data_IF_484994007946
#
_entry.id   IF_484994007946
#
_cell.length_a   1.000
_cell.length_b   1.000
_cell.length_c   1.000
_cell.angle_alpha   90.00
_cell.angle_beta   90.00
_cell.angle_gamma   90.00
#
_symmetry.space_group_name_H-M   'P 1'
#
loop_
_entity.id
_entity.type
_entity.pdbx_description
1 polymer ?
#
# COMPACT_ATOMS: atom_id res chain seq x y z
N UNK A 1 26.22 12.41 -46.35
CA UNK A 1 25.82 10.97 -46.43
C UNK A 1 25.71 9.88 -45.89
N UNK A 2 25.05 9.94 -44.86
CA UNK A 2 25.30 8.87 -43.42
C UNK A 2 24.24 7.71 -43.84
N UNK A 3 25.39 6.95 -43.69
CA UNK A 3 24.85 5.13 -43.71
C UNK A 3 23.50 4.57 -42.89
N UNK A 4 22.51 4.02 -43.19
CA UNK A 4 21.87 3.42 -42.24
C UNK A 4 22.00 1.59 -42.31
N UNK A 5 22.25 1.66 -41.03
CA UNK A 5 22.44 -0.07 -41.10
C UNK A 5 21.72 -0.71 -40.26
N UNK A 6 20.23 -1.36 -40.45
CA UNK A 6 19.57 -1.95 -39.47
C UNK A 6 20.06 -3.30 -39.31
N UNK A 7 20.10 -3.61 -37.93
CA UNK A 7 20.62 -4.62 -37.61
C UNK A 7 18.96 -5.46 -37.00
N UNK A 8 18.90 -6.67 -37.65
CA UNK A 8 17.94 -7.47 -37.15
C UNK A 8 18.74 -8.81 -37.17
N UNK A 9 18.31 -9.27 -35.44
CA UNK A 9 18.09 -10.43 -35.11
C UNK A 9 17.32 -10.65 -33.83
N UNK A 10 17.00 -12.06 -33.43
CA UNK A 10 15.42 -12.66 -33.78
C UNK A 10 15.01 -12.84 -32.52
N UNK A 11 13.63 -12.42 -32.43
CA UNK A 11 12.25 -12.95 -31.42
C UNK A 11 12.78 -14.62 -31.41
N UNK A 12 13.28 -14.72 -29.85
CA UNK A 12 13.17 -16.08 -29.03
C UNK A 12 11.97 -16.08 -28.36
N UNK A 13 11.01 -17.17 -29.42
CA UNK A 13 10.06 -17.38 -28.15
C UNK A 13 10.53 -18.66 -26.90
N UNK A 14 10.11 -17.69 -25.81
CA UNK A 14 10.23 -18.61 -24.72
C UNK A 14 8.90 -19.35 -24.32
N UNK A 15 8.61 -20.99 -24.70
CA UNK A 15 8.10 -21.38 -24.67
C UNK A 15 7.15 -22.05 -22.63
N UNK A 16 6.21 -21.65 -22.55
CA UNK A 16 5.46 -21.68 -21.21
C UNK A 16 5.67 -23.25 -21.08
N UNK A 17 6.57 -23.75 -19.75
CA UNK A 17 6.31 -25.23 -19.23
C UNK A 17 6.39 -25.27 -17.96
N UNK A 18 5.07 -25.29 -17.66
CA UNK A 18 3.93 -25.68 -16.09
C UNK A 18 4.51 -26.81 -15.87
N UNK A 19 5.01 -27.38 -14.80
CA UNK A 19 4.15 -28.64 -14.15
C UNK A 19 3.36 -28.43 -13.20
N UNK A 20 2.19 -28.66 -13.48
CA UNK A 20 0.71 -29.79 -12.70
C UNK A 20 1.51 -29.86 -10.79
N UNK A 21 0.24 -29.77 -10.18
CA UNK A 21 -0.36 -30.17 -8.97
C UNK A 21 -0.61 -31.58 -9.19
N UNK A 22 -0.70 -32.31 -7.39
CA UNK A 22 -1.28 -32.94 -7.15
C UNK A 22 -0.45 -33.59 -5.85
N UNK A 23 -1.98 -33.79 -4.83
CA UNK A 23 -1.83 -34.50 -3.86
C UNK A 23 -1.92 -33.78 -2.74
N UNK A 24 -3.04 -34.08 -2.60
CA UNK A 24 -4.14 -34.49 -0.86
C UNK A 24 -4.06 -34.84 0.17
N UNK A 25 -4.34 -34.11 1.07
CA UNK A 25 -4.93 -35.12 2.25
C UNK A 25 -5.75 -34.01 3.31
N UNK A 26 -6.99 -34.49 3.16
CA UNK A 26 -7.99 -34.34 4.25
C UNK A 26 -8.00 -35.82 5.38
N UNK A 27 -8.59 -35.89 6.23
CA UNK A 27 -9.88 -35.20 6.79
C UNK A 27 -9.59 -34.77 8.38
N UNK A 28 -11.43 -34.49 8.90
CA UNK A 28 -11.80 -35.16 10.03
C UNK A 28 -11.79 -33.42 11.05
N UNK A 29 -13.24 -33.05 11.16
CA UNK A 29 -13.78 -32.29 12.40
C UNK A 29 -14.65 -33.28 12.89
N UNK A 30 -14.65 -33.38 14.70
CA UNK A 30 -16.28 -32.72 14.74
C UNK A 30 -16.48 -32.47 16.26
N UNK A 31 -17.54 -31.52 15.84
CA UNK A 31 -18.62 -32.00 16.46
C UNK A 31 -18.51 -31.01 18.39
N UNK A 32 -18.77 -29.68 18.45
CA UNK A 32 -20.28 -29.22 19.67
C UNK A 32 -20.34 -29.93 21.05
N UNK A 33 -20.30 -29.21 22.04
CA UNK A 33 -21.01 -29.47 23.17
C UNK A 33 -21.06 -27.65 23.88
N UNK A 34 -22.48 -27.73 24.10
CA UNK A 34 -22.93 -26.31 24.99
C UNK A 34 -22.97 -26.22 26.38
N UNK A 35 -22.79 -24.97 27.17
CA UNK A 35 -23.02 -24.59 28.10
C UNK A 35 -23.16 -23.44 28.61
N UNK A 36 -24.44 -22.45 28.70
CA UNK A 36 -24.08 -20.79 29.40
C UNK A 36 -25.07 -21.42 30.65
N UNK A 37 -24.49 -20.55 31.53
CA UNK A 37 -25.52 -19.77 32.10
C UNK A 37 -25.10 -18.04 32.59
N UNK A 38 -25.76 -17.34 32.11
CA UNK A 38 -26.97 -16.42 33.02
C UNK A 38 -27.02 -16.03 34.71
N UNK A 39 -27.00 -14.89 34.41
CA UNK A 39 -27.51 -13.85 35.26
C UNK A 39 -26.83 -12.79 35.55
N UNK A 40 -26.65 -11.40 35.90
CA UNK A 40 -27.70 -10.45 35.90
C UNK A 40 -26.78 -8.96 36.21
N UNK A 41 -27.30 -7.96 35.45
CA UNK A 41 -27.97 -6.48 36.23
C UNK A 41 -27.27 -5.60 36.14
N UNK A 42 -27.31 -4.28 35.60
CA UNK A 42 -27.47 -3.00 36.00
C UNK A 42 -27.56 -2.53 34.54
N UNK A 43 -29.06 -2.06 34.31
CA UNK A 43 -29.60 -0.99 34.40
C UNK A 43 -28.71 0.46 33.73
N UNK A 44 -29.81 0.94 32.48
CA UNK A 44 -30.89 1.51 32.05
C UNK A 44 -29.50 2.83 31.70
N UNK A 45 -28.91 3.30 30.43
CA UNK A 45 -29.63 4.95 30.06
C UNK A 45 -29.74 4.39 28.44
N UNK A 46 -31.21 4.67 27.82
CA UNK A 46 -31.11 5.17 26.78
C UNK A 46 -30.88 6.50 26.79
N UNK A 47 -30.29 7.33 25.67
CA UNK A 47 -31.33 8.24 24.67
C UNK A 47 -31.70 7.87 23.73
N UNK A 48 -32.51 7.09 22.51
CA UNK A 48 -33.50 7.49 21.61
C UNK A 48 -32.55 8.23 20.44
N UNK A 49 -32.19 7.09 19.31
CA UNK A 49 -33.00 7.41 18.05
C UNK A 49 -32.02 8.48 17.89
N UNK A 50 -31.76 7.51 16.39
CA UNK A 50 -31.31 7.98 15.02
C UNK A 50 -30.74 6.94 14.23
N UNK A 51 -31.79 5.98 13.93
CA UNK A 51 -31.11 5.14 13.13
C UNK A 51 -31.00 5.70 11.46
N UNK A 52 -30.27 5.56 10.96
CA UNK A 52 -30.29 5.72 9.23
C UNK A 52 -29.80 7.13 9.25
N UNK A 53 -28.03 7.39 9.20
CA UNK A 53 -27.40 8.63 8.81
C UNK A 53 -26.91 7.24 8.00
N UNK A 54 -27.29 7.57 6.66
CA UNK A 54 -26.88 7.55 5.09
C UNK A 54 -25.48 7.87 5.65
N UNK A 55 -24.70 6.98 5.38
CA UNK A 55 -22.86 7.60 5.48
C UNK A 55 -22.76 8.04 4.00
N UNK A 56 -23.04 9.41 4.23
CA UNK A 56 -22.35 10.51 2.71
C UNK A 56 -21.32 10.41 2.54
N UNK A 57 -20.50 9.50 1.45
CA UNK A 57 -18.86 9.62 1.21
C UNK A 57 -18.53 10.79 1.67
N UNK A 58 -17.62 10.55 2.93
CA UNK A 58 -16.67 11.97 3.70
C UNK A 58 -16.01 12.37 2.60
N UNK A 59 -16.25 13.56 2.24
CA UNK A 59 -14.87 13.84 1.00
C UNK A 59 -13.61 13.71 1.92
N UNK A 60 -12.77 13.66 1.37
CA UNK A 60 -11.31 13.15 1.88
C UNK A 60 -10.70 14.56 2.36
N UNK A 61 -10.48 14.40 3.87
CA UNK A 61 -9.87 15.52 4.51
C UNK A 61 -8.04 16.14 3.98
N UNK A 62 -7.56 17.68 4.17
CA UNK A 62 -6.33 17.84 3.69
C UNK A 62 -5.51 16.74 3.86
N UNK A 63 -5.31 16.34 5.24
CA UNK A 63 -4.21 15.50 5.87
C UNK A 63 -4.52 14.25 4.99
N UNK A 64 -5.80 14.05 4.86
CA UNK A 64 -5.75 12.53 3.95
C UNK A 64 -5.14 12.28 2.49
N UNK A 65 -5.86 13.60 2.02
CA UNK A 65 -4.82 13.82 0.24
C UNK A 65 -3.38 14.16 0.89
N UNK A 66 -3.11 15.12 1.73
CA UNK A 66 -1.38 14.91 2.06
C UNK A 66 -0.92 13.63 2.30
N UNK A 67 -1.34 12.79 2.71
CA UNK A 67 -1.09 11.20 3.43
C UNK A 67 -0.64 10.09 2.41
N UNK A 68 -2.20 10.83 1.30
CA UNK A 68 -2.00 9.75 0.16
C UNK A 68 -1.13 10.39 -1.02
N UNK A 69 -0.82 11.94 -0.88
CA UNK A 69 0.11 12.16 -2.22
C UNK A 69 1.85 11.61 -1.89
N UNK A 70 1.94 11.71 -0.14
CA UNK A 70 2.85 11.30 0.08
C UNK A 70 3.47 9.77 0.05
N UNK A 71 2.30 8.95 0.18
CA UNK A 71 2.65 7.66 -0.05
C UNK A 71 3.17 7.47 -1.40
N UNK A 72 2.35 8.07 -2.36
CA UNK A 72 2.61 7.66 -3.56
C UNK A 72 3.72 8.83 -4.07
N UNK A 73 4.28 9.81 -3.99
CA UNK A 73 5.51 9.82 -3.90
C UNK A 73 6.71 8.87 -3.60
N UNK A 74 6.22 8.73 -2.66
CA UNK A 74 7.21 7.86 -1.90
C UNK A 74 7.65 6.35 -2.18
N UNK A 75 6.45 5.71 -2.95
CA UNK A 75 6.10 4.49 -3.46
C UNK A 75 7.17 4.63 -4.96
N UNK A 76 6.66 5.56 -5.81
CA UNK A 76 7.43 6.32 -6.94
C UNK A 76 8.88 6.19 -6.40
N UNK A 77 9.62 6.69 -5.53
CA UNK A 77 10.79 7.07 -5.08
C UNK A 77 11.23 5.19 -5.04
N UNK A 78 10.38 4.30 -4.60
CA UNK A 78 11.20 2.87 -4.64
C UNK A 78 11.42 2.30 -5.99
N UNK A 79 11.07 3.20 -7.36
CA UNK A 79 10.86 2.25 -8.57
C UNK A 79 12.63 3.12 -8.91
N UNK A 80 13.11 4.36 -8.32
CA UNK A 80 14.14 5.09 -9.29
C UNK A 80 15.32 4.92 -8.27
N UNK A 81 15.11 4.67 -7.23
CA UNK A 81 16.05 4.32 -6.40
C UNK A 81 16.43 2.95 -5.33
N UNK A 82 17.44 2.21 -6.05
CA UNK A 82 17.92 1.09 -5.58
C UNK A 82 18.03 0.75 -3.78
N UNK A 83 18.61 1.79 -3.09
CA UNK A 83 18.37 1.77 -1.61
C UNK A 83 17.40 1.72 -1.12
N UNK A 84 16.02 2.45 -1.19
CA UNK A 84 15.14 2.05 -1.03
C UNK A 84 14.04 1.84 -1.15
N UNK A 85 13.37 1.49 -0.29
CA UNK A 85 11.89 0.39 -0.42
C UNK A 85 10.99 0.33 0.73
N UNK A 86 9.71 0.03 0.39
CA UNK A 86 8.34 0.47 1.13
C UNK A 86 7.97 -1.41 1.55
N UNK A 87 7.38 -1.08 2.98
CA UNK A 87 7.21 -2.22 3.13
C UNK A 87 6.05 -2.68 2.67
N UNK A 88 5.39 -4.39 2.01
CA UNK A 88 4.16 -4.63 1.33
C UNK A 88 2.74 -4.25 2.40
N UNK A 89 2.96 -3.84 3.62
CA UNK A 89 1.48 -3.63 4.33
C UNK A 89 1.59 -1.88 4.41
N UNK A 90 2.17 -1.19 4.05
CA UNK A 90 2.03 0.13 3.85
C UNK A 90 0.78 0.83 2.84
N UNK A 91 0.87 0.11 1.79
CA UNK A 91 -0.47 0.71 1.52
C UNK A 91 -1.63 0.76 1.98
N UNK A 92 -2.24 -0.81 2.54
CA UNK A 92 -3.06 -1.16 3.54
C UNK A 92 -3.36 -0.64 4.37
N UNK A 93 -2.00 -0.43 4.82
CA UNK A 93 -2.16 0.98 6.46
C UNK A 93 -2.75 2.65 5.98
N UNK A 94 -2.41 3.06 5.10
CA UNK A 94 -2.84 4.29 4.02
C UNK A 94 -3.90 4.31 3.84
N UNK A 95 -4.82 3.28 3.11
CA UNK A 95 -5.78 3.02 3.00
C UNK A 95 -6.89 2.78 3.98
N UNK A 96 -6.36 2.23 4.97
CA UNK A 96 -7.14 2.23 6.85
C UNK A 96 -7.27 3.29 7.31
N UNK A 97 -5.91 4.06 7.45
CA UNK A 97 -6.02 5.66 7.65
C UNK A 97 -6.84 6.52 7.68
N UNK A 98 -7.15 6.86 5.82
CA UNK A 98 -7.80 7.25 4.50
C UNK A 98 -8.98 6.97 4.71
N UNK A 99 -9.58 5.74 5.00
CA UNK A 99 -11.10 4.77 5.02
C UNK A 99 -11.63 5.27 3.51
N UNK A 100 -10.50 4.40 2.97
CA UNK A 100 -10.42 4.01 1.75
C UNK A 100 -10.32 2.82 1.35
N UNK A 101 -11.01 2.22 -0.36
CA UNK A 101 -11.02 0.81 -0.27
C UNK A 101 -9.54 0.73 -1.28
N UNK A 102 -9.49 1.88 -2.12
CA UNK A 102 -8.81 2.20 -3.18
C UNK A 102 -8.16 3.50 -2.96
N UNK A 103 -6.63 4.27 -2.98
CA UNK A 103 -5.92 5.34 -3.16
C UNK A 103 -5.62 5.52 -4.19
N UNK A 104 -4.98 4.71 -5.14
CA UNK A 104 -4.53 4.82 -6.45
C UNK A 104 -5.06 4.76 -7.80
N UNK A 105 -6.40 4.16 -7.47
CA UNK A 105 -7.38 3.82 -8.76
C UNK A 105 -7.69 5.29 -9.59
N UNK A 106 -7.85 5.48 -11.03
CA UNK A 106 -8.57 6.94 -10.97
C UNK A 106 -9.81 7.40 -10.72
N UNK A 107 -10.85 6.15 -10.10
CA UNK A 107 -12.26 6.35 -9.54
C UNK A 107 -11.82 6.82 -8.28
N UNK A 108 -11.26 6.48 -7.67
CA UNK A 108 -10.95 7.03 -6.08
C UNK A 108 -11.17 8.33 -5.95
N UNK A 109 -11.27 9.08 -4.70
CA UNK A 109 -11.18 10.40 -4.39
C UNK A 109 -10.01 10.82 -4.06
N UNK A 110 -9.02 10.03 -4.03
CA UNK A 110 -7.59 9.83 -4.30
C UNK A 110 -6.81 9.85 -5.57
N UNK A 111 -7.67 9.46 -6.22
CA UNK A 111 -6.79 9.24 -6.89
C UNK A 111 -5.39 10.54 -8.55
N UNK A 112 -6.56 11.41 -8.31
CA UNK A 112 -5.87 12.71 -8.67
C UNK A 112 -4.36 13.08 -7.69
N UNK A 113 -4.70 13.16 -6.50
CA UNK A 113 -3.73 13.13 -5.02
C UNK A 113 -2.46 12.35 -6.06
N UNK A 114 -2.61 11.33 -5.75
CA UNK A 114 -2.00 10.34 -5.96
C UNK A 114 -1.07 10.08 -6.98
N UNK A 115 -1.73 10.62 -7.88
CA UNK A 115 -1.03 10.71 -9.78
C UNK A 115 0.21 11.88 -9.63
N UNK A 116 -0.61 12.81 -8.89
CA UNK A 116 0.63 14.00 -8.28
C UNK A 116 1.29 13.81 -7.94
N UNK A 117 1.18 12.81 -6.67
CA UNK A 117 2.61 12.67 -6.17
C UNK A 117 3.38 11.56 -6.79
N UNK A 118 2.99 10.78 -7.73
CA UNK A 118 3.82 9.93 -8.88
C UNK A 118 4.82 11.31 -9.69
N UNK A 119 3.53 12.00 -10.35
CA UNK A 119 4.45 13.13 -11.38
C UNK A 119 5.18 14.20 -10.70
N UNK A 120 5.24 14.61 -9.27
CA UNK A 120 6.31 15.10 -9.11
C UNK A 120 7.85 14.11 -8.24
N UNK A 121 7.21 12.81 -8.24
CA UNK A 121 8.57 12.36 -7.87
C UNK A 121 9.38 11.92 -9.22
N UNK A 122 8.93 11.55 -10.66
CA UNK A 122 9.27 11.66 -11.53
C UNK A 122 10.24 12.99 -12.31
N UNK A 123 9.51 14.18 -11.53
CA UNK A 123 10.48 15.63 -11.77
C UNK A 123 11.45 15.83 -10.87
N UNK A 124 11.29 14.93 -9.81
CA UNK A 124 12.42 15.64 -8.99
C UNK A 124 13.82 14.74 -8.94
N UNK A 125 14.78 15.70 -9.74
CA UNK A 125 16.20 15.40 -9.98
C UNK A 125 16.67 14.49 -8.40
N UNK A 126 16.03 15.07 -7.54
CA UNK A 126 17.15 14.39 -5.79
C UNK A 126 16.45 13.70 -5.14
N UNK A 127 14.73 12.42 -6.00
CA UNK A 127 14.58 11.94 -5.54
C UNK A 127 14.62 10.51 -4.37
N UNK A 128 15.88 10.19 -4.19
CA UNK A 128 16.00 9.31 -3.40
C UNK A 128 16.35 10.20 -2.14
N UNK A 129 17.41 11.59 -2.17
CA UNK A 129 17.76 12.64 -0.94
C UNK A 129 16.25 12.77 -0.49
N UNK A 130 15.73 13.49 -1.11
CA UNK A 130 14.39 13.65 -0.87
C UNK A 130 13.69 12.74 -0.29
N UNK A 131 13.37 11.89 -0.77
CA UNK A 131 12.05 10.78 -0.28
C UNK A 131 12.86 10.36 1.15
N UNK A 132 14.24 10.02 1.11
CA UNK A 132 14.50 8.92 2.58
C UNK A 132 14.07 10.67 3.95
N UNK A 133 14.69 11.91 3.34
CA UNK A 133 14.91 12.84 4.26
C UNK A 133 13.34 12.87 4.69
N UNK A 134 11.95 12.87 3.89
CA UNK A 134 10.67 13.17 4.42
C UNK A 134 9.80 12.09 4.90
N UNK A 135 10.65 10.68 4.41
CA UNK A 135 9.48 10.01 4.62
C UNK A 135 10.44 8.26 5.20
N UNK A 136 11.66 8.12 4.99
CA UNK A 136 11.88 7.36 5.66
C UNK A 136 11.79 7.33 7.29
N UNK A 137 12.86 6.13 7.86
CA UNK A 137 12.15 5.79 9.01
C UNK A 137 12.36 6.95 10.17
N UNK A 138 13.16 7.88 9.98
CA UNK A 138 13.07 9.05 10.55
C UNK A 138 12.56 10.48 9.89
N UNK A 139 12.15 9.99 8.94
CA UNK A 139 11.72 11.26 8.12
C UNK A 139 10.98 12.53 8.83
N UNK A 140 10.87 13.67 8.05
CA UNK A 140 10.49 14.99 8.54
C UNK A 140 8.93 15.09 8.27
N UNK A 141 8.20 14.27 6.95
CA UNK A 141 7.43 15.11 7.26
C UNK A 141 6.20 13.56 7.11
N UNK A 142 6.38 12.38 6.33
CA UNK A 142 5.70 11.45 6.94
C UNK A 142 6.06 9.87 7.37
N UNK A 143 6.91 10.31 8.28
CA UNK A 143 8.52 8.84 8.20
C UNK A 143 7.69 7.68 8.51
N UNK A 144 8.29 6.87 8.45
CA UNK A 144 8.28 5.30 7.66
C UNK A 144 7.70 4.95 6.99
N UNK A 145 7.37 6.00 6.41
CA UNK A 145 7.05 4.92 4.91
C UNK A 145 7.81 4.27 3.76
N UNK A 146 8.75 4.62 3.78
CA UNK A 146 10.28 4.60 3.47
C UNK A 146 11.55 3.80 4.90
N UNK A 147 11.85 2.61 4.01
CA UNK A 147 12.92 1.66 4.77
C UNK A 147 14.32 1.67 3.41
N UNK A 148 15.44 1.71 4.44
CA UNK A 148 16.05 0.95 3.20
C UNK A 148 15.74 -0.61 3.03
N UNK A 149 16.28 -0.46 1.46
CA UNK A 149 16.29 -1.74 1.01
C UNK A 149 16.81 -3.19 1.71
N UNK A 150 16.77 -4.14 2.35
CA UNK A 150 16.63 -5.01 3.08
C UNK A 150 17.61 -5.96 1.87
N UNK A 151 17.46 -6.09 0.46
CA UNK A 151 18.25 -6.42 -0.66
C UNK A 151 19.46 -6.23 -0.98
N UNK A 152 20.72 -6.74 -0.51
CA UNK A 152 21.92 -6.06 -0.96
C UNK A 152 22.58 -5.54 0.42
N UNK A 153 21.69 -5.27 1.41
CA UNK A 153 22.38 -4.54 2.68
C UNK A 153 21.77 -5.36 3.80
N UNK A 154 22.96 -5.52 4.44
CA UNK A 154 22.85 -6.76 5.82
C UNK A 154 22.78 -6.24 6.80
N UNK A 155 22.93 -4.25 6.62
CA UNK A 155 22.67 -4.04 8.06
C UNK A 155 21.48 -2.81 7.66
N UNK A 156 20.58 -2.53 7.00
CA UNK A 156 19.71 -1.91 6.25
C UNK A 156 18.80 -1.36 7.70
N UNK A 157 18.39 -0.11 7.46
CA UNK A 157 17.85 0.67 8.30
C UNK A 157 16.41 0.40 8.37
N UNK A 158 15.35 -0.96 8.58
CA UNK A 158 14.29 -1.01 8.72
C UNK A 158 13.02 -0.42 9.82
N UNK A 159 12.03 0.00 9.48
CA UNK A 159 11.15 0.50 9.88
C UNK A 159 9.45 0.04 9.04
N UNK A 160 8.83 -0.02 10.35
CA UNK A 160 7.46 -0.03 10.00
C UNK A 160 6.44 0.55 9.87
N UNK A 161 5.68 1.25 8.76
CA UNK A 161 4.98 2.38 9.19
C UNK A 161 3.77 2.17 10.25
#
# INVERSE_FOLDING_TARGET
MKKFVPLLLPLALIACSEPSTDTTKEPVAPSVETATPATEQATINEPSKDENQLISPQEPTKEDKELVYNFCYALQATAECDNLSMRLDTESKVQEKVQASDIRSSDSAFGDTCTQGIADAVKDKNVCAVAWEKYGCAGSVTPRLLQESPFGNKNAILCEF
#
